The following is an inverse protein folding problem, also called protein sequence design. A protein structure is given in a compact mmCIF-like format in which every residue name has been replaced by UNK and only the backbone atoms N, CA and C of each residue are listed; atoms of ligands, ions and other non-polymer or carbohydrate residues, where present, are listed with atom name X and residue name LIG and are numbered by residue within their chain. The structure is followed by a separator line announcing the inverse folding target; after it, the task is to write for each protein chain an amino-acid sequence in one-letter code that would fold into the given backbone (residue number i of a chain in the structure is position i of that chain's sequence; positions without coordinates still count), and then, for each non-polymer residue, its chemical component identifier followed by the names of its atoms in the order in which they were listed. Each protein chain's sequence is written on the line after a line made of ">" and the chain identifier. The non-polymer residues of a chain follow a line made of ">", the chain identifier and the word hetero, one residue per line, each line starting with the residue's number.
data_IF_182832420241
#
_entry.id   IF_182832420241
#
_cell.length_a   1.000
_cell.length_b   1.000
_cell.length_c   1.000
_cell.angle_alpha   90.00
_cell.angle_beta   90.00
_cell.angle_gamma   90.00
#
_symmetry.space_group_name_H-M   'P 1'
#
loop_
_entity.id
_entity.type
_entity.pdbx_description
1 polymer ?
#
# COMPACT_ATOMS: atom_id res chain seq x y z
N UNK A 1 72.58 -15.75 -19.01
CA UNK A 1 71.88 -14.53 -18.64
C UNK A 1 72.00 -13.75 -19.98
N UNK A 2 70.56 -13.30 -21.04
CA UNK A 2 70.73 -12.40 -21.62
C UNK A 2 70.53 -11.28 -20.99
N UNK A 3 70.57 -10.12 -21.51
CA UNK A 3 70.85 -9.09 -21.07
C UNK A 3 69.89 -8.01 -22.19
N UNK A 4 68.10 -8.21 -22.02
CA UNK A 4 67.63 -7.55 -22.50
C UNK A 4 67.70 -5.74 -22.31
N UNK A 5 68.40 -5.80 -23.71
CA UNK A 5 68.47 -3.97 -23.95
C UNK A 5 67.25 -3.75 -23.67
N UNK A 6 66.87 -2.86 -23.01
CA UNK A 6 64.88 -1.43 -23.44
C UNK A 6 65.25 -0.99 -24.83
N UNK A 7 64.11 -1.49 -25.40
CA UNK A 7 64.30 -0.84 -27.02
C UNK A 7 63.73 0.47 -26.55
N UNK A 8 64.28 1.58 -27.83
CA UNK A 8 64.27 3.06 -27.54
C UNK A 8 62.61 3.18 -27.76
N UNK A 9 61.76 3.88 -27.44
CA UNK A 9 60.82 4.91 -27.34
C UNK A 9 60.27 4.90 -28.80
N UNK A 10 59.19 5.04 -29.80
CA UNK A 10 59.01 5.43 -31.37
C UNK A 10 58.30 6.95 -30.68
N UNK A 11 58.81 8.20 -30.85
CA UNK A 11 58.65 9.21 -31.21
C UNK A 11 57.21 10.17 -31.37
N UNK A 12 56.76 8.94 -31.77
CA UNK A 12 55.19 9.25 -32.54
C UNK A 12 54.23 9.38 -31.16
N UNK A 13 55.12 8.23 -30.50
CA UNK A 13 53.94 7.98 -28.81
C UNK A 13 53.89 9.13 -28.19
N UNK A 14 54.76 10.00 -27.74
CA UNK A 14 55.16 10.92 -27.25
C UNK A 14 54.23 12.35 -27.58
N UNK A 15 54.14 12.30 -29.49
CA UNK A 15 54.01 13.25 -30.01
C UNK A 15 52.21 13.58 -29.80
N UNK A 16 51.31 11.75 -29.06
CA UNK A 16 50.11 12.12 -29.51
C UNK A 16 49.60 11.87 -27.83
N UNK A 17 50.42 12.10 -26.86
CA UNK A 17 49.90 12.19 -25.64
C UNK A 17 49.94 11.31 -24.97
N UNK A 18 50.11 10.31 -25.74
CA UNK A 18 49.50 9.11 -24.43
C UNK A 18 50.68 8.66 -23.52
N UNK A 19 50.09 8.18 -22.19
CA UNK A 19 50.99 7.83 -21.19
C UNK A 19 50.97 6.43 -20.58
N UNK A 20 52.90 6.00 -21.22
CA UNK A 20 53.53 4.94 -21.59
C UNK A 20 53.67 4.35 -20.07
N UNK A 21 52.77 4.50 -18.97
CA UNK A 21 52.94 4.04 -17.95
C UNK A 21 51.69 2.79 -17.32
N UNK A 22 52.40 1.51 -17.75
CA UNK A 22 51.62 0.31 -17.17
C UNK A 22 50.97 0.19 -16.01
N UNK A 23 49.79 0.23 -15.87
CA UNK A 23 49.17 0.17 -15.06
C UNK A 23 49.66 -1.24 -14.12
N UNK A 24 50.49 -1.44 -12.91
CA UNK A 24 51.14 -2.29 -11.93
C UNK A 24 49.91 -3.13 -11.49
N UNK A 25 49.69 -4.35 -12.55
CA UNK A 25 48.99 -5.67 -12.30
C UNK A 25 48.54 -6.03 -11.23
N UNK A 26 50.21 -5.96 -10.02
CA UNK A 26 49.87 -7.02 -8.86
C UNK A 26 49.23 -5.50 -7.54
N UNK A 27 48.74 -4.28 -8.00
CA UNK A 27 48.33 -3.48 -7.42
C UNK A 27 46.87 -3.16 -7.35
N UNK A 28 46.67 -3.86 -8.78
CA UNK A 28 45.26 -3.86 -9.15
C UNK A 28 44.53 -4.58 -8.67
N UNK A 29 45.24 -6.11 -8.35
CA UNK A 29 44.83 -7.39 -8.25
C UNK A 29 44.53 -7.43 -6.73
N UNK A 30 45.35 -6.64 -5.74
CA UNK A 30 45.22 -6.34 -3.99
C UNK A 30 44.00 -5.19 -4.02
N UNK A 31 43.44 -4.43 -4.75
CA UNK A 31 42.75 -3.58 -4.63
C UNK A 31 41.11 -4.11 -4.60
N UNK A 32 41.55 -5.19 -5.87
CA UNK A 32 40.50 -6.08 -6.33
C UNK A 32 40.06 -6.58 -5.19
N UNK A 33 40.91 -7.49 -5.01
CA UNK A 33 41.21 -8.46 -3.74
C UNK A 33 40.49 -8.15 -2.39
N UNK A 34 40.92 -6.90 -2.13
CA UNK A 34 41.12 -6.14 -0.99
C UNK A 34 39.39 -5.84 -0.79
N UNK A 35 38.72 -4.98 -2.25
CA UNK A 35 37.18 -4.99 -2.11
C UNK A 35 36.39 -5.72 -2.06
N UNK A 36 36.86 -7.12 -2.58
CA UNK A 36 36.44 -8.14 -2.41
C UNK A 36 36.06 -9.14 -0.97
N UNK A 37 37.07 -8.73 -0.25
CA UNK A 37 37.35 -9.20 1.26
C UNK A 37 36.59 -7.99 2.07
N UNK A 38 36.50 -6.67 1.77
CA UNK A 38 35.39 -6.29 2.28
C UNK A 38 34.33 -6.06 2.14
N UNK A 39 33.72 -6.23 0.98
CA UNK A 39 32.24 -6.84 1.01
C UNK A 39 31.98 -8.07 1.44
N UNK A 40 32.86 -9.38 1.73
CA UNK A 40 32.45 -10.68 2.02
C UNK A 40 32.60 -10.31 3.54
N UNK A 41 33.57 -9.35 4.21
CA UNK A 41 33.85 -9.22 5.76
C UNK A 41 32.32 -8.27 6.46
N UNK A 42 31.71 -7.39 5.32
CA UNK A 42 30.43 -7.22 5.79
C UNK A 42 29.05 -7.55 5.80
N UNK A 43 29.50 -8.44 4.90
CA UNK A 43 27.91 -9.88 4.44
C UNK A 43 28.00 -10.50 5.93
N UNK A 44 29.59 -11.14 6.42
CA UNK A 44 29.35 -11.82 7.27
C UNK A 44 29.35 -10.69 8.61
N UNK A 45 29.61 -10.18 8.78
CA UNK A 45 29.10 -8.98 10.05
C UNK A 45 27.60 -9.05 10.13
N UNK A 46 26.87 -8.29 8.87
CA UNK A 46 25.53 -8.47 8.56
C UNK A 46 25.13 -10.05 8.82
N UNK A 47 25.27 -11.11 9.16
CA UNK A 47 24.46 -12.53 9.39
C UNK A 47 25.49 -12.63 10.54
N UNK A 48 26.34 -12.46 11.19
CA UNK A 48 26.32 -12.59 12.34
C UNK A 48 25.88 -12.03 13.43
N UNK A 49 25.41 -10.66 12.93
CA UNK A 49 24.71 -9.66 13.69
C UNK A 49 22.63 -10.51 13.79
N UNK A 50 22.86 -10.60 12.42
CA UNK A 50 21.00 -11.34 12.59
C UNK A 50 21.17 -12.58 13.23
N UNK A 51 22.41 -13.17 13.43
CA UNK A 51 22.29 -14.96 13.81
C UNK A 51 22.10 -14.17 15.29
N UNK A 52 23.05 -13.63 15.93
CA UNK A 52 22.97 -12.71 17.13
C UNK A 52 21.61 -12.82 17.89
N UNK A 53 21.11 -11.47 17.07
CA UNK A 53 19.41 -10.25 17.21
C UNK A 53 18.60 -11.99 17.04
N UNK A 54 18.78 -12.64 16.17
CA UNK A 54 17.43 -13.71 16.18
C UNK A 54 17.53 -14.95 17.12
N UNK A 55 18.52 -15.31 17.63
CA UNK A 55 18.88 -16.18 18.77
C UNK A 55 18.42 -15.49 20.10
N UNK A 56 18.40 -14.46 20.43
CA UNK A 56 17.78 -13.48 21.19
C UNK A 56 16.59 -13.17 20.76
N UNK A 57 15.77 -13.41 19.86
CA UNK A 57 14.42 -13.03 19.22
C UNK A 57 13.74 -13.81 19.84
N UNK A 58 14.15 -15.40 19.41
CA UNK A 58 13.07 -16.69 19.08
C UNK A 58 13.56 -17.16 20.61
N UNK A 59 14.35 -16.77 21.71
CA UNK A 59 13.96 -16.95 22.98
C UNK A 59 13.78 -15.98 23.65
N UNK A 60 12.58 -15.08 23.09
CA UNK A 60 12.00 -13.47 23.55
C UNK A 60 10.75 -13.45 22.50
N UNK A 61 10.06 -14.21 21.70
CA UNK A 61 8.93 -14.46 21.42
C UNK A 61 7.91 -14.09 22.42
N UNK A 62 7.99 -13.70 23.28
CA UNK A 62 6.36 -12.66 23.76
C UNK A 62 5.87 -12.18 22.96
N UNK A 63 4.56 -12.14 22.97
CA UNK A 63 3.62 -12.09 22.08
C UNK A 63 3.62 -9.98 22.15
N UNK A 64 3.39 -9.86 20.79
CA UNK A 64 3.85 -8.19 20.64
C UNK A 64 3.08 -7.64 21.93
N UNK A 65 3.87 -6.81 22.30
CA UNK A 65 3.59 -5.94 23.17
C UNK A 65 2.30 -5.16 22.69
N UNK A 66 0.80 -5.21 23.30
CA UNK A 66 -1.09 -4.86 23.36
C UNK A 66 -0.55 -3.63 22.32
N UNK A 67 0.21 -2.81 22.91
CA UNK A 67 0.24 -0.93 22.74
C UNK A 67 -0.23 -1.24 21.13
N UNK A 68 0.05 -2.30 20.28
CA UNK A 68 -0.20 -1.79 18.81
C UNK A 68 -1.63 -2.23 18.50
N UNK A 69 -2.04 -3.09 19.78
CA UNK A 69 -3.36 -3.46 19.54
C UNK A 69 -4.35 -2.72 20.07
N UNK A 70 -4.19 -1.24 20.70
CA UNK A 70 -4.59 -0.58 20.74
C UNK A 70 -4.25 0.67 19.78
N UNK A 71 -4.10 0.72 19.09
CA UNK A 71 -4.42 1.51 17.66
C UNK A 71 -5.47 0.93 16.95
N UNK A 72 -6.09 0.10 17.55
CA UNK A 72 -7.53 -0.39 16.97
C UNK A 72 -8.72 0.72 17.18
N UNK A 73 -8.38 2.09 17.90
CA UNK A 73 -9.50 2.68 18.01
C UNK A 73 -9.20 3.86 16.66
N UNK A 74 -9.85 3.72 15.20
CA UNK A 74 -10.43 4.38 14.01
C UNK A 74 -9.89 5.91 15.10
N UNK A 75 -9.09 6.62 14.24
CA UNK A 75 -9.34 8.42 15.10
C UNK A 75 -10.60 8.88 15.26
N UNK A 76 -11.21 9.23 15.92
CA UNK A 76 -12.76 10.07 15.86
C UNK A 76 -12.39 11.30 15.22
N UNK A 77 -13.32 10.58 13.92
CA UNK A 77 -13.12 11.71 12.61
C UNK A 77 -13.69 10.78 11.99
N UNK A 78 -14.48 11.85 10.76
CA UNK A 78 -14.94 10.77 9.88
C UNK A 78 -14.30 10.29 8.83
N UNK A 79 -14.48 8.90 8.86
CA UNK A 79 -13.20 7.79 8.04
C UNK A 79 -13.88 8.02 6.92
N UNK A 80 -13.16 7.58 6.05
CA UNK A 80 -13.04 7.58 4.95
C UNK A 80 -14.30 6.30 4.11
N UNK A 81 -15.08 6.71 3.57
CA UNK A 81 -15.51 5.35 2.70
C UNK A 81 -14.59 4.45 2.13
N UNK A 82 -14.81 3.06 2.83
CA UNK A 82 -14.17 2.58 1.63
C UNK A 82 -14.32 1.98 0.24
N UNK A 83 -15.58 1.96 0.13
CA UNK A 83 -15.54 1.35 -1.29
C UNK A 83 -17.25 2.03 -1.37
N UNK A 84 -17.56 3.36 -1.77
CA UNK A 84 -19.11 4.57 -1.68
C UNK A 84 -19.38 4.07 -3.38
N UNK A 85 -19.15 3.44 -4.45
CA UNK A 85 -19.32 2.53 -5.55
C UNK A 85 -20.61 1.76 -4.85
N UNK A 86 -20.13 0.64 -4.20
CA UNK A 86 -20.73 -0.30 -4.06
C UNK A 86 -22.30 -0.22 -2.58
N UNK A 87 -21.79 0.76 -1.83
CA UNK A 87 -22.33 1.45 -0.70
C UNK A 87 -23.61 2.42 -1.74
N UNK A 88 -24.16 3.14 -2.84
CA UNK A 88 -24.31 3.72 -3.61
C UNK A 88 -25.23 2.66 -4.18
N UNK A 89 -24.80 1.15 -4.74
CA UNK A 89 -25.67 0.79 -5.35
C UNK A 89 -26.57 -0.15 -4.11
N UNK A 90 -26.15 -0.90 -3.07
CA UNK A 90 -26.68 -0.78 -1.76
C UNK A 90 -27.95 -0.29 -1.55
N UNK A 91 -27.46 1.00 -1.28
CA UNK A 91 -28.46 2.07 -1.39
C UNK A 91 -29.85 2.40 -2.00
N UNK A 92 -29.16 2.32 -3.60
CA UNK A 92 -30.07 2.56 -4.59
C UNK A 92 -31.16 1.28 -4.41
N UNK A 93 -30.67 -0.62 -4.15
CA UNK A 93 -31.37 -1.11 -4.46
C UNK A 93 -32.37 -1.40 -3.69
N UNK A 94 -31.89 -1.11 -2.13
CA UNK A 94 -32.62 -0.86 -0.89
C UNK A 94 -34.10 -0.14 -1.14
N UNK A 95 -33.89 1.36 -1.78
CA UNK A 95 -34.63 2.41 -2.21
C UNK A 95 -35.71 1.85 -3.53
N UNK A 96 -34.89 1.31 -4.69
CA UNK A 96 -35.90 0.48 -4.96
C UNK A 96 -36.85 -0.67 -4.59
N UNK A 97 -36.62 -1.49 -3.69
CA UNK A 97 -36.97 -2.28 -3.10
C UNK A 97 -38.42 -1.78 -1.82
N UNK A 98 -38.01 -0.41 -1.46
CA UNK A 98 -39.62 -0.34 -0.67
C UNK A 98 -40.49 0.86 -1.84
N UNK A 99 -39.73 1.15 -2.98
CA UNK A 99 -40.73 1.99 -3.59
C UNK A 99 -41.65 0.99 -4.36
N UNK A 100 -41.07 -0.08 -5.04
CA UNK A 100 -41.54 -1.13 -5.98
C UNK A 100 -42.79 -1.69 -5.78
N UNK A 101 -42.44 -2.09 -4.11
CA UNK A 101 -42.93 -3.75 -3.62
C UNK A 101 -44.01 -3.05 -2.10
N UNK A 102 -44.88 -3.85 -2.07
CA UNK A 102 -45.97 -4.00 -0.94
C UNK A 102 -45.09 -4.18 0.69
N UNK A 103 -45.46 -3.87 1.52
CA UNK A 103 -44.50 -3.85 2.86
C UNK A 103 -45.01 -3.57 4.44
N UNK A 104 -44.89 -4.22 4.94
CA UNK A 104 -45.63 -3.54 6.33
C UNK A 104 -44.81 -2.25 7.23
N UNK A 105 -45.40 -1.11 7.40
CA UNK A 105 -44.74 -0.11 8.36
C UNK A 105 -44.96 -0.36 9.34
N UNK A 106 -46.23 -0.98 9.50
CA UNK A 106 -46.40 -1.20 11.64
C UNK A 106 -48.05 -2.49 11.46
N UNK A 107 -47.01 -3.39 11.76
CA UNK A 107 -48.36 -4.79 11.80
C UNK A 107 -48.93 -4.45 12.85
N UNK A 108 -49.09 -4.27 13.93
CA UNK A 108 -49.67 -3.94 15.22
C UNK A 108 -51.12 -2.77 14.62
N UNK A 109 -50.28 -1.62 14.33
CA UNK A 109 -51.50 -1.07 13.97
C UNK A 109 -52.21 -1.26 12.54
N UNK A 110 -51.79 -2.22 11.42
CA UNK A 110 -52.12 -2.34 10.51
C UNK A 110 -52.12 -1.31 9.33
N UNK A 111 -50.59 -1.22 8.85
CA UNK A 111 -50.38 -0.42 8.12
C UNK A 111 -49.41 -0.83 7.96
N UNK A 112 -50.15 -0.36 5.90
CA UNK A 112 -49.00 -1.18 5.01
C UNK A 112 -48.54 0.29 4.24
N UNK A 113 -47.32 -0.17 3.50
CA UNK A 113 -46.68 0.30 2.63
C UNK A 113 -47.27 -0.56 1.17
N UNK A 114 -47.68 0.60 0.17
CA UNK A 114 -47.79 0.44 -1.29
C UNK A 114 -46.58 0.16 -2.18
N UNK A 115 -46.83 0.44 -3.32
CA UNK A 115 -45.95 0.84 -4.25
C UNK A 115 -46.07 2.26 -4.65
N UNK A 116 -44.88 2.78 -4.97
CA UNK A 116 -45.40 4.30 -5.73
C UNK A 116 -46.18 4.39 -6.74
N UNK A 117 -46.31 3.64 -7.91
CA UNK A 117 -47.35 3.36 -8.38
C UNK A 117 -48.45 3.68 -8.43
N UNK A 118 -48.75 2.77 -7.35
CA UNK A 118 -50.05 3.14 -6.71
C UNK A 118 -50.67 3.49 -6.30
N UNK A 119 -49.64 4.11 -5.40
CA UNK A 119 -49.58 5.51 -4.18
C UNK A 119 -50.32 6.19 -5.22
N UNK A 120 -49.56 6.17 -6.41
CA UNK A 120 -50.18 7.68 -7.22
C UNK A 120 -51.49 7.87 -7.67
N UNK A 121 -51.73 6.41 -8.47
CA UNK A 121 -53.02 6.05 -9.11
C UNK A 121 -53.85 6.30 -8.00
N UNK A 122 -53.83 5.90 -7.24
CA UNK A 122 -54.95 5.95 -5.81
C UNK A 122 -55.14 7.67 -5.46
N UNK A 123 -53.96 8.65 -5.36
CA UNK A 123 -54.19 9.52 -5.10
C UNK A 123 -54.34 10.27 -6.08
N UNK A 124 -54.48 10.06 -7.43
CA UNK A 124 -55.17 10.29 -9.07
C UNK A 124 -56.57 10.31 -8.97
N UNK A 125 -57.33 9.32 -8.02
CA UNK A 125 -58.52 9.03 -8.11
C UNK A 125 -59.05 9.56 -7.11
N UNK A 126 -58.82 9.64 -6.13
CA UNK A 126 -58.87 10.71 -4.44
C UNK A 126 -58.97 11.83 -4.64
N UNK A 127 -58.37 12.43 -5.27
CA UNK A 127 -57.22 13.66 -5.02
C UNK A 127 -56.55 14.29 -4.06
N UNK A 128 -56.07 15.15 -4.21
CA UNK A 128 -54.74 15.51 -3.17
C UNK A 128 -55.94 15.85 -2.12
N UNK A 129 -55.71 15.16 -0.88
CA UNK A 129 -55.99 15.47 0.67
C UNK A 129 -56.29 17.61 0.76
N UNK A 130 -57.61 18.01 0.76
CA UNK A 130 -57.55 19.04 1.53
C UNK A 130 -56.81 19.29 2.77
N UNK A 131 -55.78 20.81 2.83
CA UNK A 131 -55.07 20.79 3.61
C UNK A 131 -55.80 21.31 5.18
N UNK A 132 -56.01 20.70 6.15
CA UNK A 132 -57.03 21.28 7.23
C UNK A 132 -56.59 22.48 7.52
N UNK A 133 -57.84 23.68 7.18
CA UNK A 133 -57.15 24.81 7.53
C UNK A 133 -57.43 24.79 9.04
N UNK A 134 -56.26 25.30 9.63
CA UNK A 134 -56.44 25.48 11.13
C UNK A 134 -56.88 26.43 11.50
N UNK A 135 -58.26 26.56 12.17
CA UNK A 135 -59.10 27.29 12.35
C UNK A 135 -58.27 28.13 13.93
N UNK A 136 -57.37 29.14 13.70
CA UNK A 136 -57.30 29.91 14.49
C UNK A 136 -58.09 30.25 15.82
#
# INVERSE_FOLDING_TARGET
>A
MEEHKPQPIPEESLKLGYEVRDVNLRNLVWLVGGLIGVVIIVFAIIGLLYSFLNYNQTARSAPPPPLLEEAQGLPPGPLLQRNPGQDMQGMANEQDGILNNYGWVDKEAGVVRIPIERAIELTLERGLPAQPQEEK
#
